data_IF_670523094637
#
_entry.id   IF_670523094637
#
_cell.length_a   1.000
_cell.length_b   1.000
_cell.length_c   1.000
_cell.angle_alpha   90.00
_cell.angle_beta   90.00
_cell.angle_gamma   90.00
#
_symmetry.space_group_name_H-M   'P 1'
#
loop_
_entity.id
_entity.type
_entity.pdbx_description
1 polymer ?
#
# COMPACT_ATOMS: atom_id res chain seq x y z
N UNK A 1 61.18 -9.98 -8.63
CA UNK A 1 60.08 -9.62 -9.44
C UNK A 1 58.86 -10.84 -9.49
N UNK A 2 57.95 -10.63 -8.73
CA UNK A 2 56.88 -11.83 -8.85
C UNK A 2 55.46 -11.30 -9.56
N UNK A 3 55.61 -11.65 -10.40
CA UNK A 3 54.40 -11.50 -11.49
C UNK A 3 53.03 -12.62 -11.13
N UNK A 4 52.25 -12.09 -10.62
CA UNK A 4 50.94 -12.62 -10.28
C UNK A 4 49.54 -12.68 -11.39
N UNK A 5 49.02 -13.85 -11.67
CA UNK A 5 48.93 -13.97 -12.68
C UNK A 5 47.11 -13.90 -12.00
N UNK A 6 46.07 -13.38 -12.81
CA UNK A 6 44.88 -13.01 -13.05
C UNK A 6 44.16 -14.24 -13.34
N UNK A 7 43.27 -14.89 -12.83
CA UNK A 7 42.10 -15.61 -13.66
C UNK A 7 40.68 -15.04 -13.59
N UNK A 8 40.65 -14.41 -15.17
CA UNK A 8 39.73 -14.07 -15.18
C UNK A 8 38.48 -15.05 -15.62
N UNK A 9 37.71 -15.17 -14.79
CA UNK A 9 36.01 -16.14 -14.85
C UNK A 9 34.87 -15.54 -15.70
N UNK A 10 34.85 -15.65 -16.77
CA UNK A 10 33.96 -15.13 -17.92
C UNK A 10 32.55 -15.83 -17.48
N UNK A 11 31.83 -15.27 -16.76
CA UNK A 11 30.15 -15.78 -16.63
C UNK A 11 29.55 -15.72 -17.67
N UNK A 12 29.12 -16.87 -18.47
CA UNK A 12 28.27 -17.18 -19.39
C UNK A 12 26.77 -16.62 -18.72
N UNK A 13 25.99 -15.54 -18.72
CA UNK A 13 24.96 -15.37 -18.72
C UNK A 13 23.71 -15.34 -19.60
N UNK A 14 23.24 -16.35 -19.69
CA UNK A 14 22.69 -17.17 -20.83
C UNK A 14 20.93 -16.36 -20.71
N UNK A 15 20.75 -15.30 -21.34
CA UNK A 15 19.47 -14.85 -21.49
C UNK A 15 18.59 -15.55 -22.22
N UNK A 16 17.19 -16.31 -21.65
CA UNK A 16 16.15 -16.32 -22.34
C UNK A 16 15.46 -15.35 -23.63
N UNK A 17 15.73 -15.14 -24.77
CA UNK A 17 14.62 -14.68 -25.47
C UNK A 17 13.21 -14.69 -24.98
N UNK A 18 12.45 -13.50 -24.75
CA UNK A 18 11.01 -13.19 -23.77
C UNK A 18 10.45 -13.00 -25.82
N UNK A 19 9.69 -14.17 -26.28
CA UNK A 19 8.71 -13.68 -27.23
C UNK A 19 7.70 -12.33 -27.11
N UNK A 20 7.69 -11.75 -27.50
CA UNK A 20 6.98 -10.37 -27.35
C UNK A 20 5.96 -10.70 -28.92
N UNK A 21 4.81 -11.32 -27.95
CA UNK A 21 3.10 -11.48 -28.39
C UNK A 21 2.88 -10.37 -28.76
N UNK A 22 2.85 -9.40 -29.86
CA UNK A 22 2.10 -8.48 -30.40
C UNK A 22 0.55 -8.70 -30.48
N UNK A 23 -0.59 -8.52 -29.34
CA UNK A 23 -1.70 -8.41 -29.92
C UNK A 23 -2.88 -7.70 -30.83
N UNK A 24 -2.60 -7.47 -31.39
CA UNK A 24 -3.77 -6.68 -32.20
C UNK A 24 -5.05 -6.35 -31.58
N UNK A 25 -5.62 -5.74 -31.26
CA UNK A 25 -6.70 -5.21 -30.74
C UNK A 25 -7.40 -4.30 -32.21
N UNK A 26 -8.44 -5.02 -32.60
CA UNK A 26 -9.30 -4.61 -34.07
C UNK A 26 -10.67 -3.72 -33.18
N UNK A 27 -10.54 -2.55 -33.46
CA UNK A 27 -11.64 -1.74 -33.26
C UNK A 27 -12.67 -1.52 -33.83
N UNK A 28 -13.74 -2.15 -34.03
CA UNK A 28 -15.65 -2.01 -34.49
C UNK A 28 -16.53 -2.43 -33.57
N UNK A 29 -17.42 -1.06 -33.23
CA UNK A 29 -18.59 -1.15 -32.81
C UNK A 29 -19.03 -0.19 -31.88
N UNK A 30 -19.61 0.68 -33.06
CA UNK A 30 -20.42 2.17 -32.35
C UNK A 30 -21.85 1.64 -32.36
N UNK A 31 -22.40 0.64 -31.03
CA UNK A 31 -23.33 0.83 -31.07
C UNK A 31 -24.40 1.88 -30.27
N UNK A 32 -25.27 2.31 -31.17
CA UNK A 32 -26.05 4.04 -30.73
C UNK A 32 -27.20 3.01 -30.27
N UNK A 33 -27.05 3.96 -29.09
CA UNK A 33 -28.00 3.36 -27.73
C UNK A 33 -29.04 4.53 -28.05
N UNK A 34 -30.70 4.09 -27.82
CA UNK A 34 -31.43 4.83 -28.33
C UNK A 34 -32.19 5.27 -26.54
N UNK A 35 -32.80 6.88 -26.99
CA UNK A 35 -33.44 7.75 -25.74
C UNK A 35 -34.47 6.93 -25.33
N UNK A 36 -34.41 6.80 -24.27
CA UNK A 36 -35.22 6.13 -23.00
C UNK A 36 -36.19 7.12 -23.00
N UNK A 37 -37.47 6.59 -22.47
CA UNK A 37 -38.44 8.07 -22.21
C UNK A 37 -38.64 7.80 -21.17
N UNK A 38 -38.94 9.02 -20.48
CA UNK A 38 -39.21 9.53 -18.93
C UNK A 38 -40.41 8.79 -18.48
N UNK A 39 -40.27 8.07 -17.51
CA UNK A 39 -41.64 7.56 -16.97
C UNK A 39 -41.58 8.35 -15.61
N UNK A 40 -42.75 9.23 -15.62
CA UNK A 40 -43.44 9.97 -14.59
C UNK A 40 -43.77 8.96 -13.51
N UNK A 41 -42.93 9.12 -12.54
CA UNK A 41 -43.39 8.41 -11.37
C UNK A 41 -44.35 9.17 -10.26
N UNK A 42 -45.69 9.29 -10.69
CA UNK A 42 -46.72 10.06 -9.78
C UNK A 42 -47.21 9.00 -9.01
N UNK A 43 -46.31 8.62 -7.79
CA UNK A 43 -47.15 7.99 -6.88
C UNK A 43 -47.36 8.72 -5.88
N UNK A 44 -48.44 9.41 -5.21
CA UNK A 44 -49.39 9.30 -4.21
C UNK A 44 -48.69 9.50 -3.02
N UNK A 45 -48.83 10.92 -2.75
CA UNK A 45 -48.59 11.54 -1.24
C UNK A 45 -49.41 11.14 0.16
N UNK A 46 -49.91 10.10 0.19
CA UNK A 46 -51.72 10.10 1.07
C UNK A 46 -51.18 9.25 1.93
N UNK A 47 -49.74 8.07 2.11
CA UNK A 47 -49.43 7.02 2.98
C UNK A 47 -48.61 7.33 4.01
N UNK A 48 -48.12 8.83 3.89
CA UNK A 48 -47.23 9.15 5.28
C UNK A 48 -47.43 9.79 6.27
N UNK A 49 -48.70 9.66 6.69
CA UNK A 49 -49.58 10.61 7.56
C UNK A 49 -50.05 9.08 8.80
N UNK A 50 -50.06 7.74 8.85
CA UNK A 50 -50.40 7.15 9.58
C UNK A 50 -49.34 6.18 10.27
N UNK A 51 -47.85 6.13 9.95
CA UNK A 51 -46.67 5.62 10.25
C UNK A 51 -46.20 6.34 11.57
N UNK A 52 -46.02 7.81 11.53
CA UNK A 52 -45.61 8.37 12.42
C UNK A 52 -45.99 8.45 14.03
N UNK A 53 -47.35 8.25 14.39
CA UNK A 53 -47.77 7.75 15.71
C UNK A 53 -47.41 6.73 16.32
N UNK A 54 -46.96 5.80 15.43
CA UNK A 54 -46.58 4.20 16.06
C UNK A 54 -45.02 4.38 16.71
N UNK A 55 -44.17 4.92 15.89
CA UNK A 55 -42.38 4.94 15.58
C UNK A 55 -42.49 5.26 17.63
N UNK A 56 -43.47 6.84 17.91
CA UNK A 56 -43.19 7.50 19.01
C UNK A 56 -43.08 6.50 20.13
N UNK A 57 -43.91 5.47 20.45
CA UNK A 57 -44.43 4.56 21.40
C UNK A 57 -42.87 3.75 21.55
N UNK A 58 -42.48 3.22 20.84
CA UNK A 58 -41.69 2.20 21.05
C UNK A 58 -40.10 2.64 21.54
N UNK A 59 -39.61 3.67 20.76
CA UNK A 59 -38.68 4.50 21.58
C UNK A 59 -38.61 4.57 22.67
N UNK A 60 -39.48 5.03 23.76
CA UNK A 60 -39.54 5.23 25.39
C UNK A 60 -39.86 3.97 25.59
N UNK A 61 -40.42 2.75 25.94
CA UNK A 61 -39.92 1.76 26.40
C UNK A 61 -38.67 0.86 26.68
N UNK A 62 -37.58 1.06 25.34
CA UNK A 62 -36.18 0.63 25.27
C UNK A 62 -35.12 1.15 26.25
N UNK A 63 -35.27 2.92 26.87
CA UNK A 63 -34.68 3.57 27.32
C UNK A 63 -34.16 2.68 29.11
N UNK A 64 -35.19 1.91 29.36
CA UNK A 64 -34.97 1.32 30.79
C UNK A 64 -33.98 0.07 31.26
N UNK A 65 -33.76 -0.49 30.32
CA UNK A 65 -32.74 -1.76 30.25
C UNK A 65 -31.76 -1.91 30.01
N UNK A 66 -30.88 -0.87 29.71
CA UNK A 66 -29.53 -0.52 29.50
C UNK A 66 -28.87 0.21 30.63
N UNK A 67 -29.09 0.12 32.04
CA UNK A 67 -28.63 0.72 33.21
C UNK A 67 -28.09 -0.89 33.27
N UNK A 68 -27.15 -1.21 33.00
CA UNK A 68 -26.26 -2.06 34.19
C UNK A 68 -25.66 -3.52 33.64
N UNK A 69 -24.44 -3.17 32.62
CA UNK A 69 -23.25 -3.22 31.79
C UNK A 69 -22.27 -2.52 31.88
N UNK A 70 -21.68 -1.71 33.12
CA UNK A 70 -20.43 -1.23 32.56
C UNK A 70 -19.80 -2.52 33.30
N UNK A 71 -19.27 -3.32 31.96
CA UNK A 71 -18.22 -3.99 31.83
C UNK A 71 -17.28 -3.40 31.93
N UNK A 72 -16.73 -3.17 32.99
CA UNK A 72 -15.17 -2.85 32.99
C UNK A 72 -14.59 -3.84 32.22
N UNK A 73 -14.06 -2.53 30.49
CA UNK A 73 -13.36 -3.30 29.75
C UNK A 73 -12.22 -3.13 30.24
N UNK A 74 -11.58 -3.98 31.01
CA UNK A 74 -10.29 -4.91 30.95
C UNK A 74 -9.37 -4.52 29.51
N UNK A 75 -8.84 -3.89 29.19
CA UNK A 75 -8.18 -3.85 27.80
C UNK A 75 -7.24 -5.17 28.33
N UNK A 76 -7.30 -6.26 28.08
CA UNK A 76 -6.63 -7.58 27.46
C UNK A 76 -5.83 -6.79 26.49
N UNK A 77 -4.70 -5.62 26.48
CA UNK A 77 -3.24 -5.83 26.10
C UNK A 77 -3.27 -7.01 25.40
N UNK A 78 -3.96 -7.68 24.61
CA UNK A 78 -3.64 -8.90 23.41
C UNK A 78 -2.49 -8.61 22.81
N UNK A 79 -1.82 -9.35 23.79
CA UNK A 79 -0.20 -9.51 23.18
C UNK A 79 -0.15 -10.08 21.77
N UNK A 80 -0.24 -9.46 20.63
CA UNK A 80 -0.68 -9.71 19.17
C UNK A 80 0.71 -11.02 19.20
N UNK A 81 -0.38 -12.30 18.79
CA UNK A 81 1.32 -13.36 18.56
C UNK A 81 2.16 -12.91 17.56
N UNK A 82 3.50 -12.71 17.44
CA UNK A 82 4.37 -12.67 16.55
C UNK A 82 4.20 -13.64 15.02
N UNK A 83 3.65 -12.41 13.97
CA UNK A 83 3.42 -13.17 12.94
C UNK A 83 4.38 -14.06 12.29
N UNK A 84 3.70 -15.31 12.18
CA UNK A 84 4.01 -16.66 11.60
C UNK A 84 4.98 -16.63 10.39
N UNK A 85 6.09 -16.92 9.77
CA UNK A 85 6.89 -17.24 8.66
C UNK A 85 6.29 -17.36 7.68
N UNK A 86 5.23 -18.54 7.73
CA UNK A 86 4.23 -18.65 6.60
C UNK A 86 3.24 -17.43 6.09
N UNK A 87 2.80 -16.87 7.94
CA UNK A 87 1.70 -15.98 7.49
C UNK A 87 2.55 -14.80 6.46
N UNK A 88 3.92 -14.18 6.53
CA UNK A 88 4.19 -13.36 6.45
C UNK A 88 4.58 -13.75 4.63
N UNK A 89 5.00 -14.68 4.35
CA UNK A 89 5.01 -15.24 2.93
C UNK A 89 3.74 -15.34 2.27
N UNK A 90 2.46 -15.80 2.90
CA UNK A 90 0.85 -15.33 2.18
C UNK A 90 0.41 -14.37 2.03
N UNK A 91 1.15 -13.33 3.21
CA UNK A 91 0.77 -11.61 3.10
C UNK A 91 1.47 -11.06 1.85
N UNK A 92 2.65 -11.78 1.84
CA UNK A 92 3.20 -11.49 0.49
C UNK A 92 2.96 -11.40 -1.24
N UNK A 93 2.70 -12.90 -0.89
CA UNK A 93 2.00 -13.23 -2.19
C UNK A 93 0.50 -12.66 -2.79
N UNK A 94 -0.33 -12.35 -1.82
CA UNK A 94 -1.88 -11.72 -1.40
C UNK A 94 -1.26 -10.26 -2.05
N UNK A 95 -0.02 -9.40 -1.43
CA UNK A 95 0.33 -7.86 -1.69
C UNK A 95 0.37 -8.10 -3.27
N UNK A 96 1.10 -9.34 -3.40
CA UNK A 96 1.72 -9.03 -5.60
C UNK A 96 0.64 -9.09 -6.18
N UNK A 97 0.01 -9.91 -5.84
CA UNK A 97 -1.30 -10.52 -6.43
C UNK A 97 -1.96 -8.36 -6.59
N UNK A 98 -2.79 -7.93 -5.38
CA UNK A 98 -3.00 -6.86 -5.26
C UNK A 98 -2.55 -5.58 -6.06
N UNK A 99 -1.15 -5.29 -6.03
CA UNK A 99 -0.30 -4.47 -6.97
C UNK A 99 -0.99 -4.36 -8.34
N UNK A 100 -1.00 -5.80 -8.92
CA UNK A 100 -1.52 -6.26 -10.49
C UNK A 100 -2.93 -5.44 -10.65
N UNK A 101 -3.61 -5.14 -9.87
CA UNK A 101 -4.66 -4.46 -10.56
C UNK A 101 -4.91 -3.38 -10.01
N UNK A 102 -5.65 -2.52 -11.70
CA UNK A 102 -5.49 -1.11 -11.22
C UNK A 102 -6.55 -0.66 -10.63
N UNK A 103 -6.07 0.77 -9.85
CA UNK A 103 -7.10 1.63 -8.64
C UNK A 103 -7.56 2.57 -9.68
N UNK A 104 -8.03 3.25 -8.98
CA UNK A 104 -8.58 4.74 -9.25
C UNK A 104 -7.17 5.80 -9.74
N UNK A 105 -6.21 5.56 -8.99
CA UNK A 105 -5.18 6.53 -9.03
C UNK A 105 -4.27 6.20 -10.06
N UNK A 106 -4.40 5.01 -10.34
CA UNK A 106 -4.00 4.72 -11.76
C UNK A 106 -4.71 4.35 -12.79
N UNK A 107 -5.74 5.06 -13.06
CA UNK A 107 -6.69 5.28 -13.93
C UNK A 107 -7.62 3.99 -14.30
N UNK A 108 -7.57 3.62 -13.33
CA UNK A 108 -8.88 2.56 -13.30
C UNK A 108 -10.04 2.93 -12.54
N UNK A 109 -11.34 1.82 -12.41
CA UNK A 109 -12.36 2.35 -11.72
C UNK A 109 -12.06 2.13 -10.15
N UNK A 110 -12.55 2.72 -9.54
CA UNK A 110 -12.28 2.54 -7.91
C UNK A 110 -12.52 1.30 -7.23
N UNK A 111 -11.66 0.92 -6.41
CA UNK A 111 -11.48 -0.23 -5.80
C UNK A 111 -11.26 -0.08 -4.22
N UNK A 112 -12.22 -0.45 -3.13
CA UNK A 112 -12.20 -0.21 -1.84
C UNK A 112 -10.76 -1.41 -1.28
N UNK A 113 -10.33 -2.05 -2.01
CA UNK A 113 -9.20 -3.22 -1.45
C UNK A 113 -8.10 -2.54 -1.87
N UNK A 114 -7.93 -1.63 -2.91
CA UNK A 114 -6.48 -0.92 -3.39
C UNK A 114 -6.81 0.20 -3.04
N UNK A 115 -7.22 1.33 -3.64
CA UNK A 115 -7.92 2.78 -2.95
C UNK A 115 -8.10 2.88 -1.82
N UNK A 116 -8.71 2.05 -0.78
CA UNK A 116 -9.98 2.68 0.38
C UNK A 116 -8.81 2.74 1.66
N UNK A 117 -8.33 3.67 2.14
CA UNK A 117 -8.02 3.45 3.69
C UNK A 117 -8.41 2.57 4.51
N UNK A 118 -7.37 1.53 4.92
CA UNK A 118 -7.55 0.53 5.45
C UNK A 118 -8.27 -0.59 4.81
N UNK A 119 -8.50 -0.34 3.26
CA UNK A 119 -8.53 -1.45 2.20
C UNK A 119 -7.26 -2.36 2.27
N UNK A 120 -7.72 -3.82 1.46
CA UNK A 120 -6.75 -4.57 1.96
C UNK A 120 -5.14 -4.12 1.70
N UNK A 121 -4.89 -3.85 0.48
CA UNK A 121 -3.79 -3.42 0.01
C UNK A 121 -2.90 -2.66 1.29
N UNK A 122 -3.28 -1.66 1.75
CA UNK A 122 -3.03 -0.92 2.56
C UNK A 122 -2.74 -1.46 3.74
N UNK A 123 -3.44 -2.40 4.38
CA UNK A 123 -3.30 -3.13 5.86
C UNK A 123 -2.28 -4.45 5.29
N UNK A 124 -1.79 -4.86 4.05
CA UNK A 124 -0.70 -5.28 3.88
C UNK A 124 0.37 -4.93 3.93
N UNK A 125 0.22 -3.95 3.03
CA UNK A 125 1.44 -2.90 3.40
C UNK A 125 2.05 -2.52 4.46
N UNK A 126 0.74 -2.23 5.59
CA UNK A 126 1.44 -1.35 6.51
C UNK A 126 1.92 -2.93 7.59
N UNK A 127 1.53 -4.23 7.60
CA UNK A 127 1.55 -5.15 8.34
C UNK A 127 3.27 -5.67 7.92
N UNK A 128 3.26 -5.75 6.64
CA UNK A 128 4.49 -6.74 6.14
C UNK A 128 5.88 -4.94 6.25
N UNK A 129 5.51 -3.93 6.19
CA UNK A 129 6.30 -2.91 5.84
C UNK A 129 6.85 -2.77 7.40
N UNK A 130 5.87 -3.30 8.66
CA UNK A 130 6.14 -2.86 10.10
C UNK A 130 7.58 -4.37 10.69
N UNK A 131 6.93 -5.19 9.38
CA UNK A 131 7.72 -6.46 10.15
C UNK A 131 9.53 -6.69 9.11
N UNK A 132 9.52 -6.05 7.73
CA UNK A 132 10.45 -5.53 7.26
C UNK A 132 11.30 -4.62 7.14
N UNK A 133 10.47 -3.56 7.73
CA UNK A 133 11.18 -2.40 8.00
C UNK A 133 12.04 -2.44 9.62
N UNK A 134 12.43 -3.20 9.94
CA UNK A 134 13.83 -3.77 11.13
C UNK A 134 15.13 -3.41 10.75
N UNK A 135 15.70 -2.85 11.63
CA UNK A 135 16.98 -2.48 10.96
C UNK A 135 17.59 -3.82 10.86
N UNK A 136 18.69 -4.10 9.92
CA UNK A 136 19.12 -5.47 9.99
C UNK A 136 18.35 -6.48 9.28
N UNK A 137 17.21 -6.08 8.64
CA UNK A 137 16.52 -7.02 7.44
C UNK A 137 17.21 -7.09 6.45
N UNK A 138 17.55 -8.17 6.24
CA UNK A 138 18.23 -8.35 4.26
C UNK A 138 17.17 -7.76 3.57
N UNK A 139 17.66 -6.97 2.49
CA UNK A 139 16.38 -6.37 1.37
C UNK A 139 16.41 -7.24 0.47
N UNK A 140 16.97 -8.56 0.48
CA UNK A 140 16.66 -9.40 -0.69
C UNK A 140 14.66 -9.57 0.32
N UNK A 141 14.55 -10.24 1.07
CA UNK A 141 13.36 -10.60 1.66
C UNK A 141 12.32 -9.73 1.24
N UNK A 142 12.84 -8.57 0.68
CA UNK A 142 11.56 -6.91 0.73
C UNK A 142 11.27 -7.20 -0.96
N UNK A 143 12.06 -7.40 -1.80
CA UNK A 143 12.01 -7.59 -2.95
C UNK A 143 11.46 -8.99 -3.06
N UNK A 144 10.90 -10.77 -2.44
CA UNK A 144 10.88 -11.72 -2.33
C UNK A 144 9.59 -11.03 -2.24
N UNK A 145 8.93 -10.67 -0.94
CA UNK A 145 7.45 -10.65 -0.45
C UNK A 145 6.82 -9.11 -0.62
N UNK A 146 7.38 -8.45 -0.95
CA UNK A 146 6.76 -7.21 -1.90
C UNK A 146 6.97 -7.21 -3.46
N UNK A 147 7.82 -7.76 -3.98
CA UNK A 147 8.09 -7.73 -5.42
C UNK A 147 8.64 -6.55 -5.50
N UNK A 148 8.97 -6.09 -7.00
CA UNK A 148 9.69 -5.17 -7.29
C UNK A 148 9.61 -3.66 -6.86
N UNK A 149 9.73 -2.63 -6.46
CA UNK A 149 9.60 -1.55 -5.84
C UNK A 149 8.99 -1.04 -7.29
N UNK A 150 8.76 0.33 -7.15
CA UNK A 150 7.65 1.37 -7.96
C UNK A 150 8.77 2.63 -8.21
N UNK A 151 9.92 2.88 -7.46
CA UNK A 151 10.93 3.16 -7.38
C UNK A 151 12.11 2.64 -6.82
N UNK A 152 13.73 3.31 -7.54
CA UNK A 152 14.51 2.39 -6.55
C UNK A 152 15.82 3.79 -7.08
N UNK A 153 16.03 4.61 -6.14
CA UNK A 153 16.76 6.07 -6.06
C UNK A 153 17.87 5.60 -4.75
N UNK A 154 19.26 6.77 -5.16
CA UNK A 154 19.87 7.24 -4.15
C UNK A 154 19.40 7.96 -3.10
N UNK A 155 19.67 8.11 -1.95
CA UNK A 155 19.30 8.87 -1.10
C UNK A 155 18.85 9.92 -1.42
N UNK A 156 20.28 10.82 -1.80
CA UNK A 156 20.54 12.34 -2.02
C UNK A 156 18.89 12.51 -3.57
N UNK A 157 18.55 11.80 -4.16
CA UNK A 157 17.81 12.02 -5.05
C UNK A 157 16.33 12.37 -4.33
N UNK A 158 16.20 11.69 -3.34
CA UNK A 158 14.70 11.31 -2.76
C UNK A 158 14.72 12.14 -0.90
N UNK A 159 15.23 13.05 -0.56
CA UNK A 159 15.60 13.70 0.66
C UNK A 159 14.65 15.31 0.27
N UNK A 160 13.99 15.46 -0.84
CA UNK A 160 13.04 16.55 -0.73
C UNK A 160 11.82 15.78 -0.54
N UNK A 161 11.70 14.74 -0.39
CA UNK A 161 10.21 14.03 -0.53
C UNK A 161 10.13 13.13 1.03
N UNK A 162 10.56 12.90 1.79
CA UNK A 162 11.35 12.69 3.11
C UNK A 162 11.10 13.35 4.29
N UNK A 163 10.09 13.00 4.93
CA UNK A 163 9.68 13.63 6.56
C UNK A 163 11.03 13.61 7.41
N UNK A 164 11.78 14.59 6.90
CA UNK A 164 13.05 14.74 7.43
C UNK A 164 13.05 15.75 8.85
N UNK A 165 13.70 15.66 10.00
CA UNK A 165 14.33 17.15 10.61
C UNK A 165 14.72 18.33 9.70
N UNK A 166 14.08 18.86 9.16
CA UNK A 166 14.43 20.08 8.61
C UNK A 166 15.92 20.95 8.99
N UNK A 167 16.64 20.14 8.50
CA UNK A 167 18.18 21.15 8.70
C UNK A 167 18.13 22.33 8.03
N UNK A 168 18.73 23.16 9.39
CA UNK A 168 18.27 24.83 9.38
C UNK A 168 19.35 25.44 7.65
N UNK A 169 18.99 26.18 6.98
CA UNK A 169 19.61 26.48 5.57
C UNK A 169 20.76 27.28 6.21
N UNK A 170 22.11 26.42 6.54
CA UNK A 170 22.66 27.82 6.83
C UNK A 170 24.21 26.45 8.16
N UNK A 171 23.57 25.35 8.37
CA UNK A 171 24.93 24.47 8.95
C UNK A 171 25.03 23.43 7.82
N UNK A 172 26.08 23.95 6.88
CA UNK A 172 26.65 22.65 6.21
C UNK A 172 27.58 22.00 7.34
N UNK A 173 27.16 21.27 8.19
CA UNK A 173 27.32 19.61 8.15
C UNK A 173 26.60 19.03 6.83
N UNK A 174 26.85 19.07 5.86
CA UNK A 174 26.35 17.85 5.18
C UNK A 174 26.25 16.74 5.75
N UNK A 175 25.36 16.27 6.52
CA UNK A 175 25.66 15.01 6.68
C UNK A 175 25.72 14.05 5.89
N UNK A 176 26.90 13.53 5.81
CA UNK A 176 27.08 12.64 4.98
C UNK A 176 26.06 12.03 4.24
N UNK A 177 25.14 12.22 3.49
CA UNK A 177 24.18 11.33 2.79
C UNK A 177 24.91 10.22 2.13
N UNK A 178 25.08 9.11 2.97
CA UNK A 178 26.25 7.88 2.52
C UNK A 178 25.89 7.96 1.05
N UNK A 179 26.67 7.90 0.11
CA UNK A 179 26.94 7.09 -0.99
C UNK A 179 26.19 5.84 -1.48
N UNK A 180 26.28 5.13 0.07
CA UNK A 180 25.90 4.08 0.36
C UNK A 180 24.24 3.39 0.81
N UNK A 181 23.66 4.50 0.09
CA UNK A 181 22.26 4.49 1.10
C UNK A 181 21.45 4.28 -0.52
N UNK A 182 20.40 3.32 -0.46
CA UNK A 182 19.48 3.11 -1.71
C UNK A 182 18.04 3.29 -0.86
N UNK A 183 17.02 4.32 -1.56
CA UNK A 183 15.56 4.00 -1.00
C UNK A 183 14.47 3.25 -1.65
N UNK A 184 14.06 2.11 -1.08
CA UNK A 184 13.28 1.88 -2.47
C UNK A 184 11.49 2.04 -2.38
N UNK A 185 10.88 2.28 -2.72
CA UNK A 185 9.72 3.37 -2.79
C UNK A 185 7.97 1.95 -3.36
N UNK A 186 7.48 1.68 -2.50
CA UNK A 186 6.42 0.84 -2.55
C UNK A 186 4.90 2.27 -2.63
N UNK A 187 4.59 1.94 -3.72
CA UNK A 187 3.03 2.94 -3.81
C UNK A 187 2.01 2.22 -3.54
N UNK A 188 1.02 2.67 -2.60
CA UNK A 188 -0.22 2.34 -2.28
C UNK A 188 -1.31 3.29 -3.50
N UNK A 189 -0.96 4.60 -3.03
CA UNK A 189 -2.79 4.95 -4.21
C UNK A 189 -1.38 6.16 -5.15
N UNK A 190 -0.72 5.62 -6.12
CA UNK A 190 -0.17 6.30 -7.14
C UNK A 190 1.06 6.84 -6.25
N UNK A 191 1.92 8.23 -6.54
CA UNK A 191 2.70 9.14 -6.09
C UNK A 191 2.43 9.45 -5.00
N UNK A 192 1.03 9.30 -4.23
CA UNK A 192 0.57 10.47 -2.81
C UNK A 192 0.61 9.45 -1.70
N UNK A 193 0.22 8.28 -1.72
CA UNK A 193 1.02 7.71 -0.53
C UNK A 193 1.68 6.85 -0.88
N UNK A 194 3.09 6.43 -0.30
CA UNK A 194 3.43 5.54 -0.22
C UNK A 194 4.64 4.56 0.61
N UNK A 195 5.13 3.55 0.96
CA UNK A 195 5.58 2.74 2.09
C UNK A 195 7.50 3.21 1.74
N UNK A 196 8.18 3.35 2.46
CA UNK A 196 10.18 3.41 1.76
C UNK A 196 10.21 2.55 2.65
N UNK A 197 11.72 2.64 2.27
CA UNK A 197 12.89 2.09 3.01
C UNK A 197 14.19 2.15 2.59
N UNK A 198 15.10 2.39 3.51
CA UNK A 198 16.34 2.98 3.39
C UNK A 198 17.04 1.67 3.18
N UNK A 199 18.06 0.93 2.61
CA UNK A 199 18.85 0.39 2.34
C UNK A 199 19.87 0.71 2.39
N UNK A 200 20.94 -0.01 2.91
CA UNK A 200 22.94 -0.37 3.44
C UNK A 200 23.39 -0.57 1.83
N UNK A 201 23.78 0.00 1.14
CA UNK A 201 24.04 -0.74 0.00
C UNK A 201 25.41 -1.94 0.34
N UNK A 202 25.90 -1.63 0.88
CA UNK A 202 27.16 -2.29 1.18
C UNK A 202 26.98 -3.67 1.93
N UNK A 203 25.97 -3.54 3.16
CA UNK A 203 25.20 -4.76 3.87
C UNK A 203 24.70 -5.28 3.47
N UNK A 204 23.67 -4.52 2.05
CA UNK A 204 21.93 -5.11 1.29
C UNK A 204 21.21 -5.56 3.31
N UNK A 205 21.29 -4.42 3.78
CA UNK A 205 20.43 -4.07 4.65
C UNK A 205 19.47 -3.40 4.85
N UNK A 206 18.52 -3.40 6.10
CA UNK A 206 17.11 -2.07 5.87
C UNK A 206 18.02 -0.96 7.19
N UNK A 207 18.25 -0.47 7.33
CA UNK A 207 18.67 0.80 8.07
C UNK A 207 17.28 1.22 8.67
N UNK A 208 16.31 1.90 7.84
CA UNK A 208 14.76 2.60 8.17
C UNK A 208 13.99 2.59 7.47
N UNK A 209 12.52 2.08 8.15
CA UNK A 209 11.57 2.44 6.72
C UNK A 209 10.84 3.48 7.31
N UNK A 210 9.67 3.64 6.08
CA UNK A 210 8.43 4.74 6.80
C UNK A 210 6.78 4.76 6.07
N UNK A 211 6.45 5.53 6.60
CA UNK A 211 5.27 5.77 5.66
C UNK A 211 5.42 7.76 4.94
N UNK A 212 5.27 7.85 3.96
CA UNK A 212 4.95 8.93 3.69
C UNK A 212 3.33 8.85 3.07
N UNK A 213 2.54 10.09 3.97
CA UNK A 213 1.27 10.12 3.96
C UNK A 213 0.88 12.03 3.51
N UNK A 214 0.36 12.20 2.16
CA UNK A 214 0.44 13.60 1.83
C UNK A 214 -0.54 14.14 2.71
N UNK A 215 -1.47 13.54 3.66
CA UNK A 215 -3.20 14.05 4.51
C UNK A 215 -3.50 14.98 3.58
N UNK A 216 -4.02 14.85 2.10
CA UNK A 216 -4.94 15.11 1.63
C UNK A 216 -6.82 14.56 1.66
#
# INVERSE_FOLDING_TARGET
MTSSAYTTTTLNVCFKPYVVVAISSSAAGAAAMKPLSSRRYMWSTSSMLLIFTGFAFIVLKISTLFASSHSTMSQEESKEAPLTTQQVAEFGMELQQLRSIKGHWDGGEYNQDIDGFQGRKHVLLTILGKELGKPGTPAVKIFELLGQPDKSEALDSMVTFMPGPKVPKGTTTASQASTNTLVLVYNWRSNHDFLWFKIDTVTETVLESGWWMAME
#
